data_IF_581274504793
#
_entry.id   IF_581274504793
#
_cell.length_a   1.000
_cell.length_b   1.000
_cell.length_c   1.000
_cell.angle_alpha   90.00
_cell.angle_beta   90.00
_cell.angle_gamma   90.00
#
_symmetry.space_group_name_H-M   'P 1'
#
loop_
_entity.id
_entity.type
_entity.pdbx_description
1 polymer ?
#
# COMPACT_ATOMS: atom_id res chain seq x y z
N UNK A 1 3.54 -17.55 3.58
CA UNK A 1 4.14 -17.65 2.54
C UNK A 1 5.65 -16.85 2.12
N UNK A 2 5.47 -15.61 2.21
CA UNK A 2 6.79 -14.80 1.47
C UNK A 2 8.36 -15.33 2.31
N UNK A 3 8.06 -15.64 3.69
CA UNK A 3 9.75 -16.07 4.51
C UNK A 3 9.31 -17.70 4.26
N UNK A 4 8.63 -18.32 3.68
CA UNK A 4 9.10 -19.71 3.46
C UNK A 4 8.95 -20.39 2.16
N UNK A 5 7.89 -19.76 1.57
CA UNK A 5 7.98 -20.62 -0.06
C UNK A 5 9.77 -19.97 -1.13
N UNK A 6 9.77 -20.87 -1.54
CA UNK A 6 10.65 -20.56 -2.94
C UNK A 6 10.91 -19.18 -3.48
N UNK A 7 9.55 -18.60 -4.18
CA UNK A 7 9.03 -17.53 -4.52
C UNK A 7 8.65 -16.66 -4.05
N UNK A 8 8.75 -16.31 -2.67
CA UNK A 8 8.53 -16.02 -1.83
C UNK A 8 10.02 -15.19 -1.65
N UNK A 9 10.59 -16.31 -1.34
CA UNK A 9 12.21 -15.60 -1.24
C UNK A 9 13.19 -15.34 -2.40
N UNK A 10 12.80 -15.42 -3.73
CA UNK A 10 13.12 -14.99 -5.21
C UNK A 10 12.98 -13.59 -4.76
N UNK A 11 11.11 -13.20 -4.58
CA UNK A 11 10.72 -12.12 -5.05
C UNK A 11 11.85 -11.13 -3.71
N UNK A 12 11.95 -11.59 -2.64
CA UNK A 12 12.48 -11.29 -1.84
C UNK A 12 13.97 -10.47 -2.00
N UNK A 13 14.62 -11.31 -2.59
CA UNK A 13 15.90 -11.14 -3.42
C UNK A 13 16.33 -10.03 -4.52
N UNK A 14 15.39 -10.27 -5.59
CA UNK A 14 15.14 -9.12 -6.25
C UNK A 14 14.97 -7.70 -5.90
N UNK A 15 13.54 -7.94 -4.84
CA UNK A 15 13.89 -6.47 -4.30
C UNK A 15 15.20 -5.95 -3.61
N UNK A 16 15.96 -6.79 -2.94
CA UNK A 16 17.21 -6.21 -2.89
C UNK A 16 17.96 -5.67 -3.21
N UNK A 17 18.43 -6.51 -4.59
CA UNK A 17 19.67 -6.61 -5.73
C UNK A 17 19.40 -7.19 -6.98
N UNK A 18 18.63 -6.81 -7.85
CA UNK A 18 18.34 -7.39 -9.26
C UNK A 18 19.12 -8.13 -9.64
N UNK A 19 20.77 -7.40 -9.59
CA UNK A 19 21.68 -8.12 -10.58
C UNK A 19 22.27 -9.03 -9.79
N UNK A 20 22.23 -8.84 -8.33
CA UNK A 20 23.06 -9.88 -7.85
C UNK A 20 21.77 -11.55 -7.87
N UNK A 21 20.33 -11.27 -7.67
CA UNK A 21 19.53 -12.55 -7.45
C UNK A 21 20.15 -12.80 -8.90
N UNK A 22 20.10 -12.41 -10.48
CA UNK A 22 20.10 -12.72 -11.45
C UNK A 22 21.50 -13.80 -11.76
N UNK A 23 22.81 -13.11 -11.12
CA UNK A 23 23.80 -13.83 -11.20
C UNK A 23 23.85 -15.33 -10.12
N UNK A 24 22.77 -15.42 -9.23
CA UNK A 24 22.56 -16.50 -8.44
C UNK A 24 21.59 -17.31 -8.67
N UNK A 25 21.11 -17.20 -10.61
CA UNK A 25 19.99 -18.07 -11.47
C UNK A 25 18.63 -17.70 -11.20
N UNK A 26 18.31 -16.55 -10.46
CA UNK A 26 17.29 -16.45 -10.38
C UNK A 26 16.66 -15.49 -11.47
N UNK A 27 15.44 -15.79 -12.39
CA UNK A 27 15.14 -15.06 -13.67
C UNK A 27 14.30 -13.97 -13.11
N UNK A 28 14.93 -12.73 -13.00
CA UNK A 28 14.29 -11.57 -12.52
C UNK A 28 12.94 -11.32 -13.02
N UNK A 29 13.42 -11.20 -14.41
CA UNK A 29 11.57 -10.75 -15.22
C UNK A 29 10.98 -11.41 -15.04
N UNK A 30 10.91 -12.68 -15.15
CA UNK A 30 9.60 -13.63 -14.37
C UNK A 30 9.63 -13.69 -13.33
N UNK A 31 10.44 -13.07 -12.48
CA UNK A 31 9.39 -12.50 -10.97
C UNK A 31 8.96 -11.23 -10.90
N UNK A 32 9.49 -10.26 -12.07
CA UNK A 32 8.94 -8.75 -11.69
C UNK A 32 7.83 -9.24 -12.47
N UNK A 33 7.30 -9.82 -13.97
CA UNK A 33 6.35 -10.23 -14.22
C UNK A 33 4.92 -10.70 -13.35
N UNK A 34 5.61 -11.82 -12.77
CA UNK A 34 4.86 -12.79 -11.65
C UNK A 34 3.72 -11.58 -10.67
N UNK A 35 5.19 -10.77 -9.93
CA UNK A 35 4.77 -9.77 -9.24
C UNK A 35 3.53 -8.57 -9.29
N UNK A 36 3.80 -8.04 -10.97
CA UNK A 36 3.37 -7.25 -11.64
C UNK A 36 1.94 -7.71 -11.63
N UNK A 37 1.92 -9.02 -12.49
CA UNK A 37 0.46 -9.33 -12.84
C UNK A 37 -0.11 -9.66 -11.35
N UNK A 38 0.26 -10.17 -10.24
CA UNK A 38 -0.80 -10.12 -9.06
C UNK A 38 -0.70 -9.06 -8.12
N UNK A 39 -0.21 -8.06 -8.33
CA UNK A 39 -0.32 -6.40 -8.27
C UNK A 39 -1.62 -5.83 -9.36
N UNK A 40 -1.59 -6.07 -9.94
CA UNK A 40 -2.75 -5.70 -11.33
C UNK A 40 -3.66 -6.49 -10.94
N UNK A 41 -3.95 -8.06 -10.73
CA UNK A 41 -5.13 -8.47 -10.59
C UNK A 41 -6.06 -8.04 -9.09
N UNK A 42 -5.19 -8.03 -8.31
CA UNK A 42 -5.96 -7.61 -6.76
C UNK A 42 -6.32 -6.06 -7.27
N UNK A 43 -5.39 -5.35 -7.78
CA UNK A 43 -6.06 -3.49 -7.95
C UNK A 43 -7.48 -3.72 -8.63
N UNK A 44 -7.19 -4.81 -9.77
CA UNK A 44 -8.30 -4.60 -10.56
C UNK A 44 -9.67 -4.92 -9.94
N UNK A 45 -9.79 -6.27 -9.34
CA UNK A 45 -10.47 -6.90 -8.56
C UNK A 45 -11.30 -5.36 -7.00
N UNK A 46 -10.16 -4.75 -6.57
CA UNK A 46 -10.32 -3.77 -5.31
C UNK A 46 -11.25 -2.81 -6.69
N UNK A 47 -11.06 -2.34 -7.64
CA UNK A 47 -11.43 -1.04 -8.41
C UNK A 47 -12.64 -1.69 -8.55
N UNK A 48 -12.86 -3.00 -9.15
CA UNK A 48 -14.56 -3.29 -9.80
C UNK A 48 -15.22 -3.09 -8.46
N UNK A 49 -14.59 -3.68 -7.39
CA UNK A 49 -15.61 -3.50 -6.28
C UNK A 49 -15.77 -2.52 -5.70
N UNK A 50 -15.09 -1.24 -5.82
CA UNK A 50 -15.40 -0.23 -5.39
C UNK A 50 -16.53 0.80 -5.94
N UNK A 51 -16.70 0.52 -7.49
CA UNK A 51 -16.78 1.40 -8.80
C UNK A 51 -18.26 1.28 -8.33
N UNK A 52 -19.45 1.01 -8.04
CA UNK A 52 -20.74 0.72 -7.56
C UNK A 52 -21.00 1.90 -6.69
N UNK A 53 -19.96 1.72 -5.52
CA UNK A 53 -20.27 2.84 -4.34
C UNK A 53 -19.89 3.96 -4.62
N UNK A 54 -18.61 4.35 -5.39
CA UNK A 54 -18.12 5.73 -5.82
C UNK A 54 -19.35 6.26 -7.14
N UNK A 55 -20.01 7.52 -6.94
CA UNK A 55 -19.76 8.59 -7.44
C UNK A 55 -18.37 8.46 -8.37
N UNK A 56 -18.73 8.91 -9.87
CA UNK A 56 -17.26 9.32 -10.33
C UNK A 56 -17.72 10.50 -10.47
N UNK A 57 -16.56 10.94 -9.78
CA UNK A 57 -16.11 12.23 -9.35
C UNK A 57 -14.89 13.05 -10.28
N UNK A 58 -15.14 12.41 -11.52
CA UNK A 58 -14.46 12.89 -12.71
C UNK A 58 -12.85 12.45 -12.44
N UNK A 59 -12.22 12.93 -13.52
CA UNK A 59 -10.57 12.28 -14.06
C UNK A 59 -9.65 12.55 -12.49
N UNK A 60 -10.03 13.61 -11.55
CA UNK A 60 -9.32 13.85 -10.30
C UNK A 60 -9.61 12.74 -9.50
N UNK A 61 -9.95 11.63 -9.38
CA UNK A 61 -10.54 10.65 -8.45
C UNK A 61 -8.69 9.69 -8.23
N UNK A 62 -8.62 9.54 -9.10
CA UNK A 62 -7.36 9.04 -9.02
C UNK A 62 -6.26 9.45 -7.84
N UNK A 63 -5.94 10.55 -7.57
CA UNK A 63 -5.38 11.52 -6.42
C UNK A 63 -5.81 10.68 -5.38
N UNK A 64 -7.21 10.70 -4.77
CA UNK A 64 -7.77 10.38 -3.54
C UNK A 64 -7.47 9.14 -3.39
N UNK A 65 -7.19 7.90 -4.42
CA UNK A 65 -6.66 6.90 -4.10
C UNK A 65 -4.88 6.88 -4.28
N UNK A 66 -4.05 7.88 -4.86
CA UNK A 66 -3.03 7.51 -4.67
C UNK A 66 -2.51 7.88 -3.44
N UNK A 67 -3.17 9.41 -2.63
CA UNK A 67 -2.58 9.84 -1.36
C UNK A 67 -3.34 8.85 -0.03
N UNK A 68 -4.57 7.84 -0.26
CA UNK A 68 -5.34 7.20 0.22
C UNK A 68 -3.98 6.00 0.84
N UNK A 69 -3.61 5.47 -0.62
CA UNK A 69 -2.18 4.24 -0.79
C UNK A 69 -1.73 4.67 -0.31
N UNK A 70 -0.73 5.63 -0.49
CA UNK A 70 0.55 6.37 0.43
C UNK A 70 0.64 6.64 2.15
N UNK A 71 -0.72 6.96 2.81
CA UNK A 71 -1.35 6.69 3.78
C UNK A 71 -1.06 5.60 4.34
N UNK A 72 -2.13 4.49 4.17
CA UNK A 72 -1.72 3.02 3.95
C UNK A 72 -0.36 2.87 3.90
N UNK A 73 0.29 2.43 3.01
CA UNK A 73 1.66 1.86 2.93
C UNK A 73 2.49 2.61 4.15
N UNK A 74 2.76 3.78 4.36
CA UNK A 74 3.61 4.63 5.39
C UNK A 74 3.03 4.64 6.73
N UNK A 75 2.23 4.23 7.12
CA UNK A 75 1.33 4.10 8.62
C UNK A 75 1.48 2.53 8.25
N UNK A 76 1.37 1.26 7.65
CA UNK A 76 1.85 0.25 7.90
C UNK A 76 3.57 -0.71 7.83
N UNK A 77 4.17 0.53 7.13
CA UNK A 77 5.60 0.50 6.66
C UNK A 77 6.42 0.07 5.84
N UNK A 78 7.14 0.22 5.09
CA UNK A 78 7.60 -0.26 3.75
C UNK A 78 8.04 -1.43 3.84
N UNK A 79 8.01 -2.57 3.10
CA UNK A 79 8.05 -3.82 2.91
C UNK A 79 7.78 -4.62 4.05
N UNK A 80 6.20 -4.28 4.06
CA UNK A 80 5.37 -5.52 5.14
C UNK A 80 4.32 -5.01 5.01
N UNK A 81 3.89 -6.38 4.36
CA UNK A 81 2.33 -6.97 4.13
C UNK A 81 1.10 -6.52 4.85
N UNK A 82 2.00 -7.32 6.23
CA UNK A 82 1.20 -7.15 7.45
C UNK A 82 0.44 -6.11 7.65
N UNK A 83 1.76 -5.01 7.73
CA UNK A 83 1.27 -3.68 8.34
C UNK A 83 0.36 -3.16 7.28
N UNK A 84 0.53 -3.49 6.15
CA UNK A 84 -0.26 -2.61 4.79
C UNK A 84 -1.66 -3.04 5.25
N UNK A 85 -2.09 -4.41 5.34
CA UNK A 85 -3.37 -4.46 5.60
C UNK A 85 -4.14 -3.97 6.74
N UNK A 86 -3.03 -4.17 7.85
CA UNK A 86 -3.55 -3.23 8.94
C UNK A 86 -3.89 -1.89 8.56
N UNK A 87 -2.84 -1.36 8.18
CA UNK A 87 -3.13 -0.03 7.88
C UNK A 87 -4.37 0.68 7.08
N UNK A 88 -4.62 -0.12 6.41
CA UNK A 88 -5.50 -0.13 5.18
C UNK A 88 -7.02 0.02 5.91
N UNK A 89 -7.09 -0.84 6.80
CA UNK A 89 -8.30 -1.17 7.85
C UNK A 89 -7.92 0.42 8.48
N UNK A 90 -7.14 0.76 9.59
CA UNK A 90 -6.72 1.97 10.13
C UNK A 90 -7.24 3.28 9.35
N UNK A 91 -6.90 3.57 8.03
CA UNK A 91 -7.04 4.50 7.46
C UNK A 91 -8.20 4.79 6.70
N UNK A 92 -9.08 3.64 6.16
CA UNK A 92 -10.38 3.20 5.72
C UNK A 92 -11.47 3.49 6.27
N UNK A 93 -11.46 3.01 8.27
CA UNK A 93 -12.21 3.45 8.52
C UNK A 93 -11.88 4.89 9.51
N UNK A 94 -11.11 5.44 9.78
CA UNK A 94 -10.67 6.77 9.95
C UNK A 94 -11.47 8.03 8.98
N UNK A 95 -10.86 7.57 7.32
CA UNK A 95 -11.91 8.28 6.57
C UNK A 95 -13.05 8.43 6.61
N UNK A 96 -13.66 6.75 6.39
CA UNK A 96 -15.27 6.69 7.29
C UNK A 96 -15.91 7.33 7.68
N UNK A 97 -15.35 7.42 9.62
CA UNK A 97 -16.05 7.79 10.43
C UNK A 97 -15.60 9.68 10.34
N UNK A 98 -14.62 10.32 9.24
CA UNK A 98 -14.67 11.66 9.51
C UNK A 98 -15.99 12.05 7.76
N UNK A 99 -16.05 11.08 7.38
CA UNK A 99 -17.27 11.40 6.22
C UNK A 99 -18.29 11.65 6.76
N UNK A 100 -18.53 10.57 8.01
CA UNK A 100 -20.25 10.26 8.33
C UNK A 100 -20.38 11.50 9.55
N UNK A 101 -19.28 12.05 10.61
CA UNK A 101 -19.28 12.90 11.72
C UNK A 101 -18.99 14.31 11.36
N UNK A 102 -18.43 14.82 10.31
CA UNK A 102 -18.37 16.18 10.46
C UNK A 102 -19.25 16.98 9.21
N UNK A 103 -19.65 17.66 9.48
CA UNK A 103 -20.33 18.98 8.72
C UNK A 103 -19.85 20.01 7.72
N UNK A 104 -19.76 19.21 6.32
CA UNK A 104 -18.50 19.42 5.53
C UNK A 104 -17.40 18.34 5.41
N UNK A 105 -17.92 17.31 5.38
CA UNK A 105 -17.46 15.60 5.70
C UNK A 105 -16.48 15.37 4.26
N UNK A 106 -16.53 15.66 3.12
CA UNK A 106 -16.47 15.07 1.84
C UNK A 106 -14.81 16.31 1.72
N UNK A 107 -15.24 17.34 2.14
CA UNK A 107 -13.72 18.21 2.23
C UNK A 107 -12.39 17.63 2.99
N UNK A 108 -12.94 17.07 4.09
CA UNK A 108 -11.83 16.95 5.04
C UNK A 108 -11.35 15.11 4.95
N UNK A 109 -12.58 14.89 4.42
CA UNK A 109 -12.11 12.92 4.12
C UNK A 109 -10.70 13.10 3.37
N UNK A 110 -10.47 13.92 2.62
CA UNK A 110 -9.40 13.93 1.44
C UNK A 110 -8.17 15.00 2.50
N UNK A 111 -8.08 15.22 3.79
CA UNK A 111 -7.52 15.61 4.34
C UNK A 111 -6.72 14.42 5.21
N UNK A 112 -7.93 13.60 5.86
CA UNK A 112 -7.24 12.37 6.70
C UNK A 112 -5.93 11.67 6.11
N UNK A 113 -5.70 11.39 4.79
CA UNK A 113 -4.09 10.46 4.91
C UNK A 113 -3.43 11.52 5.07
N UNK A 114 -3.36 12.77 4.66
CA UNK A 114 -2.30 13.70 4.88
C UNK A 114 -2.19 14.18 6.43
N UNK A 115 -3.12 14.24 7.01
CA UNK A 115 -2.58 14.08 8.19
C UNK A 115 -1.82 12.69 8.71
N UNK A 116 -2.53 11.77 8.69
CA UNK A 116 -2.03 10.03 9.02
C UNK A 116 -0.37 10.29 8.20
N UNK A 117 -0.35 10.64 7.27
CA UNK A 117 1.28 10.48 6.88
C UNK A 117 2.15 11.31 7.47
N UNK A 118 1.71 12.39 7.72
CA UNK A 118 2.14 14.13 8.60
C UNK A 118 2.64 13.49 10.27
N UNK A 119 1.64 12.73 10.81
CA UNK A 119 1.74 12.15 12.18
C UNK A 119 2.36 11.24 12.38
N UNK A 120 2.73 9.97 11.09
CA UNK A 120 3.24 8.68 11.21
C UNK A 120 4.72 9.40 11.39
N UNK A 121 4.90 10.08 10.18
CA UNK A 121 6.40 10.68 10.02
C UNK A 121 7.20 11.13 11.01
N UNK A 122 5.99 11.76 12.01
CA UNK A 122 6.93 12.47 13.91
C UNK A 122 6.53 11.62 14.41
N UNK A 123 6.25 10.32 14.74
CA UNK A 123 6.13 9.55 15.32
C UNK A 123 7.15 8.43 15.30
N UNK A 124 6.79 7.64 13.93
CA UNK A 124 7.73 6.60 13.65
C UNK A 124 7.94 6.76 12.10
N UNK A 125 8.92 7.21 11.52
CA UNK A 125 8.71 7.37 9.95
C UNK A 125 8.94 6.19 9.04
N UNK A 126 9.34 4.87 10.13
CA UNK A 126 9.33 3.35 9.28
C UNK A 126 7.81 2.51 9.27
N UNK A 127 6.95 3.31 9.89
CA UNK A 127 5.82 2.79 10.16
C UNK A 127 5.13 1.64 11.22
N UNK A 128 4.26 1.26 11.18
CA UNK A 128 3.54 0.25 12.74
C UNK A 128 4.55 -1.12 12.64
N UNK A 129 4.83 -1.42 11.32
CA UNK A 129 5.30 -2.98 11.21
C UNK A 129 6.91 -2.75 10.20
N UNK A 130 7.10 -1.63 9.93
CA UNK A 130 8.12 -1.52 9.41
C UNK A 130 9.65 -2.26 9.69
N UNK A 131 10.28 -2.96 8.95
CA UNK A 131 11.53 -3.66 9.41
C UNK A 131 12.61 -2.91 9.35
N UNK A 132 12.96 -2.31 10.42
CA UNK A 132 14.93 -1.91 10.94
C UNK A 132 15.38 -3.11 9.65
N UNK A 133 15.85 -2.20 8.61
CA UNK A 133 17.01 -2.48 7.58
C UNK A 133 18.46 -2.74 8.77
N UNK A 134 18.41 -3.63 9.00
CA UNK A 134 20.01 -3.63 9.72
C UNK A 134 21.28 -3.07 9.35
N UNK A 135 21.31 -2.43 8.84
CA UNK A 135 23.05 -2.09 8.31
C UNK A 135 24.13 -2.68 8.62
#
# INVERSE_FOLDING_TARGET
FINKSKLGKSIRAVSQDREAATLMGINANRILLITLMISAFLAAIAAVLYMPAAAINGPSMGWEFLTSSFAVVILGGMGSLFGSVIGGYIVGYLTSFTAIFLPNGPSWAHLVPIIVIVVMLLIRPEGLFGKKEVR
#
